data_IF_097892170711
#
_entry.id   IF_097892170711
#
_cell.length_a   1.000
_cell.length_b   1.000
_cell.length_c   1.000
_cell.angle_alpha   90.00
_cell.angle_beta   90.00
_cell.angle_gamma   90.00
#
_symmetry.space_group_name_H-M   'P 1'
#
loop_
_entity.id
_entity.type
_entity.pdbx_description
1 polymer ?
#
# COMPACT_ATOMS: atom_id res chain seq x y z
N UNK A 1 25.10 -18.76 1.19
CA UNK A 1 23.40 -18.71 0.79
C UNK A 1 23.62 -17.44 0.04
N UNK A 2 22.70 -16.74 -0.60
CA UNK A 2 22.66 -15.57 -0.93
C UNK A 2 23.34 -14.23 0.00
N UNK A 3 23.81 -13.22 -0.30
CA UNK A 3 23.56 -11.88 0.96
C UNK A 3 22.78 -11.57 1.41
N UNK A 4 21.70 -11.29 0.25
CA UNK A 4 20.42 -10.56 0.61
C UNK A 4 19.44 -11.56 2.11
N UNK A 5 19.80 -12.71 1.48
CA UNK A 5 19.01 -14.31 2.26
C UNK A 5 19.90 -14.28 3.63
N UNK A 6 20.98 -14.04 3.43
CA UNK A 6 21.89 -13.83 4.91
C UNK A 6 20.98 -12.82 5.94
N UNK A 7 21.56 -11.65 5.10
CA UNK A 7 21.55 -10.79 5.89
C UNK A 7 19.78 -10.59 6.46
N UNK A 8 19.08 -10.60 5.49
CA UNK A 8 17.28 -10.79 6.37
C UNK A 8 17.53 -11.74 7.45
N UNK A 9 18.16 -13.44 6.92
CA UNK A 9 17.70 -14.24 8.26
C UNK A 9 18.30 -13.75 10.00
N UNK A 10 20.00 -13.10 9.48
CA UNK A 10 20.16 -12.72 10.27
C UNK A 10 19.25 -11.34 11.35
N UNK A 11 18.65 -10.50 10.31
CA UNK A 11 18.03 -9.81 10.71
C UNK A 11 16.76 -10.13 11.60
N UNK A 12 16.19 -11.06 10.68
CA UNK A 12 14.95 -12.18 11.12
C UNK A 12 15.48 -12.42 12.77
N UNK A 13 16.45 -12.67 13.33
CA UNK A 13 17.37 -13.42 14.00
C UNK A 13 17.16 -12.44 14.95
N UNK A 14 17.64 -11.56 14.74
CA UNK A 14 17.98 -10.30 15.51
C UNK A 14 16.86 -9.93 16.37
N UNK A 15 15.81 -9.88 15.32
CA UNK A 15 14.10 -9.41 15.98
C UNK A 15 13.69 -10.58 16.70
N UNK A 16 13.54 -11.80 16.89
CA UNK A 16 13.39 -12.92 17.36
C UNK A 16 14.16 -12.86 18.84
N UNK A 17 15.38 -12.85 18.84
CA UNK A 17 15.94 -12.58 19.91
C UNK A 17 15.64 -11.17 20.95
N UNK A 18 15.69 -10.30 20.37
CA UNK A 18 14.54 -9.14 21.12
C UNK A 18 13.62 -9.20 21.58
N UNK A 19 13.21 -9.90 21.01
CA UNK A 19 11.40 -10.21 21.77
C UNK A 19 11.37 -11.51 22.76
N UNK A 20 12.38 -12.38 22.66
CA UNK A 20 12.01 -13.46 23.81
C UNK A 20 13.12 -13.05 25.09
N UNK A 21 14.55 -12.29 24.68
CA UNK A 21 15.33 -11.50 25.41
C UNK A 21 14.18 -10.11 26.21
N UNK A 22 13.01 -9.79 25.70
CA UNK A 22 12.40 -8.61 26.63
C UNK A 22 12.57 -8.81 28.09
N UNK A 23 12.70 -7.57 28.93
CA UNK A 23 12.59 -7.41 30.17
C UNK A 23 11.46 -7.49 30.54
N UNK A 24 11.05 -8.42 32.02
CA UNK A 24 9.87 -8.04 32.16
C UNK A 24 9.45 -6.65 32.77
N UNK A 25 10.20 -5.78 33.07
CA UNK A 25 9.78 -4.42 33.28
C UNK A 25 8.95 -3.98 31.93
N UNK A 26 8.77 -4.18 30.57
CA UNK A 26 8.08 -3.58 29.80
C UNK A 26 6.99 -4.37 29.61
N UNK A 27 5.79 -3.11 29.23
CA UNK A 27 4.49 -3.45 29.24
C UNK A 27 4.16 -4.08 27.44
N UNK A 28 3.32 -5.16 27.06
CA UNK A 28 3.38 -5.87 26.39
C UNK A 28 2.96 -4.90 24.93
N UNK A 29 3.04 -3.55 24.66
CA UNK A 29 2.40 -2.90 23.80
C UNK A 29 4.15 -2.10 23.60
N UNK A 30 5.12 -2.09 24.15
CA UNK A 30 6.54 -1.83 23.80
C UNK A 30 7.16 -2.60 23.38
N UNK A 31 7.18 -4.17 24.10
CA UNK A 31 7.25 -5.51 23.49
C UNK A 31 7.21 -5.46 21.96
N UNK A 32 6.08 -5.62 21.28
CA UNK A 32 5.27 -5.61 19.93
C UNK A 32 5.63 -4.18 19.41
N UNK A 33 6.02 -2.94 19.89
CA UNK A 33 6.25 -1.94 19.13
C UNK A 33 7.98 -1.96 18.85
N UNK A 34 8.91 -2.97 20.02
CA UNK A 34 10.15 -3.23 19.47
C UNK A 34 10.33 -4.73 18.53
N UNK A 35 9.22 -5.06 18.50
CA UNK A 35 9.41 -6.54 17.78
C UNK A 35 8.78 -5.42 16.26
N UNK A 36 7.75 -4.64 15.78
CA UNK A 36 7.50 -4.21 14.69
C UNK A 36 8.64 -3.36 14.16
N UNK A 37 9.42 -2.76 14.67
CA UNK A 37 10.65 -2.22 14.40
C UNK A 37 11.67 -2.53 14.15
N UNK A 38 12.26 -4.15 14.85
CA UNK A 38 12.92 -4.94 14.74
C UNK A 38 12.86 -5.65 13.08
N UNK A 39 11.01 -5.91 13.07
CA UNK A 39 11.07 -6.61 11.48
C UNK A 39 10.94 -5.30 10.64
N UNK A 40 10.63 -4.11 10.93
CA UNK A 40 10.93 -3.00 9.25
C UNK A 40 12.56 -2.92 9.44
N UNK A 41 13.10 -3.09 10.11
CA UNK A 41 14.96 -3.37 9.83
C UNK A 41 14.89 -4.29 9.14
N UNK A 42 14.34 -5.53 9.43
CA UNK A 42 14.79 -7.15 8.79
C UNK A 42 14.11 -6.77 7.32
N UNK A 43 12.79 -6.15 6.99
CA UNK A 43 12.32 -6.01 5.69
C UNK A 43 13.51 -5.05 4.49
N UNK A 44 14.20 -3.47 5.63
CA UNK A 44 14.93 -2.54 4.68
C UNK A 44 16.07 -3.36 3.93
N UNK A 45 16.43 -5.05 4.77
CA UNK A 45 17.48 -5.93 3.79
C UNK A 45 16.82 -5.93 2.63
N UNK A 46 15.80 -6.27 2.24
CA UNK A 46 14.75 -7.14 0.94
C UNK A 46 14.46 -6.04 0.05
N UNK A 47 13.82 -6.43 -0.98
CA UNK A 47 13.05 -5.82 -1.84
C UNK A 47 11.44 -5.73 -1.70
N UNK A 48 10.77 -4.88 -1.59
CA UNK A 48 8.80 -5.09 -1.35
C UNK A 48 8.42 -4.07 -1.94
N UNK A 49 7.12 -4.54 -2.24
CA UNK A 49 6.26 -3.45 -2.87
C UNK A 49 5.12 -3.42 -2.09
N UNK A 50 4.90 -2.06 -1.77
CA UNK A 50 3.53 -1.53 -1.26
C UNK A 50 2.49 -0.85 -2.31
N UNK A 51 1.15 -1.64 -2.63
CA UNK A 51 0.08 -1.22 -3.42
C UNK A 51 -0.95 -0.53 -2.70
N UNK A 52 -1.70 0.23 -3.11
CA UNK A 52 -3.02 0.50 -2.50
C UNK A 52 -3.22 1.34 -1.56
N UNK A 53 -1.83 2.42 -0.88
CA UNK A 53 -1.91 2.89 0.43
C UNK A 53 -2.90 3.83 0.24
N UNK A 54 -3.37 4.51 -0.58
CA UNK A 54 -4.24 5.47 -0.67
C UNK A 54 -5.78 4.70 -0.64
N UNK A 55 -6.06 3.23 -0.14
CA UNK A 55 -7.41 2.92 0.08
C UNK A 55 -7.31 2.91 2.15
N UNK A 56 -5.93 3.20 2.75
CA UNK A 56 -6.18 3.19 4.04
C UNK A 56 -7.20 3.92 4.66
N UNK A 57 -8.29 3.78 5.71
CA UNK A 57 -8.85 4.62 6.40
C UNK A 57 -7.91 5.51 7.12
N UNK A 58 -8.42 6.56 7.69
CA UNK A 58 -7.95 7.79 8.70
C UNK A 58 -8.13 6.99 10.37
N UNK A 59 -9.07 6.53 10.29
CA UNK A 59 -9.39 5.97 11.81
C UNK A 59 -10.46 5.24 11.46
N UNK A 60 -10.89 4.52 12.43
CA UNK A 60 -11.93 3.60 13.03
C UNK A 60 -11.58 2.24 13.73
N UNK A 61 -12.37 1.39 13.49
CA UNK A 61 -12.56 0.05 14.32
C UNK A 61 -12.22 -0.84 13.01
N UNK A 62 -10.73 -1.16 12.74
CA UNK A 62 -9.99 -1.40 11.60
C UNK A 62 -9.56 -3.11 11.98
N UNK A 63 -10.09 -3.73 10.30
CA UNK A 63 -10.01 -5.61 10.58
C UNK A 63 -8.98 -5.54 9.68
N UNK A 64 -7.63 -5.47 9.37
CA UNK A 64 -6.66 -5.79 8.25
C UNK A 64 -7.17 -7.32 8.28
N UNK A 65 -7.26 -7.98 6.84
CA UNK A 65 -7.22 -9.67 6.57
C UNK A 65 -6.50 -10.02 5.37
N UNK A 66 -5.58 -10.70 5.54
CA UNK A 66 -4.52 -10.93 4.64
C UNK A 66 -4.87 -12.65 4.30
N UNK A 67 -4.13 -12.47 2.58
CA UNK A 67 -3.78 -14.21 2.54
C UNK A 67 -3.04 -14.96 3.41
N UNK A 68 -2.94 -15.67 3.82
CA UNK A 68 -1.85 -16.17 4.98
C UNK A 68 -1.18 -17.15 4.09
N UNK A 69 0.60 -16.83 3.80
CA UNK A 69 1.64 -17.56 3.20
C UNK A 69 2.48 -18.23 4.41
N UNK A 70 3.16 -19.56 3.58
CA UNK A 70 3.98 -20.10 3.73
C UNK A 70 5.32 -19.72 3.76
N UNK A 71 6.28 -19.46 5.08
CA UNK A 71 7.20 -18.80 5.21
C UNK A 71 8.85 -20.22 4.21
N UNK A 72 9.87 -19.44 3.27
CA UNK A 72 10.89 -20.63 2.71
C UNK A 72 11.65 -21.33 4.07
N UNK A 73 11.89 -22.02 4.14
CA UNK A 73 12.15 -22.83 5.42
C UNK A 73 13.40 -22.16 5.57
N UNK A 74 14.14 -21.55 4.85
CA UNK A 74 15.42 -20.69 5.34
C UNK A 74 15.26 -20.07 6.09
N UNK A 75 14.35 -19.30 5.83
CA UNK A 75 13.91 -17.87 7.40
C UNK A 75 13.45 -18.99 8.80
N UNK A 76 14.03 -19.81 8.88
CA UNK A 76 14.06 -20.63 10.27
C UNK A 76 14.90 -19.73 11.35
N UNK A 77 14.29 -18.93 12.36
CA UNK A 77 15.28 -18.70 13.12
C UNK A 77 15.09 -18.99 14.68
N UNK A 78 14.93 -20.32 14.87
CA UNK A 78 15.51 -21.02 15.84
C UNK A 78 14.62 -22.18 15.72
N UNK A 79 14.98 -23.18 16.12
CA UNK A 79 14.99 -24.90 15.97
C UNK A 79 13.12 -24.96 16.15
N UNK A 80 12.55 -25.56 14.79
CA UNK A 80 11.39 -25.79 14.17
C UNK A 80 10.27 -24.94 14.59
N UNK A 81 11.35 -23.41 14.26
CA UNK A 81 10.05 -22.15 14.59
C UNK A 81 10.72 -21.09 13.84
N UNK A 82 9.68 -20.61 12.75
CA UNK A 82 10.00 -19.23 11.86
C UNK A 82 8.63 -17.86 12.70
N UNK A 83 9.57 -16.74 12.56
CA UNK A 83 8.44 -15.70 12.19
C UNK A 83 7.68 -15.41 11.16
N UNK A 84 6.20 -15.66 11.44
CA UNK A 84 5.28 -15.48 10.41
C UNK A 84 5.73 -13.88 9.56
N UNK A 85 6.41 -14.37 8.69
CA UNK A 85 6.42 -12.87 7.63
C UNK A 85 5.23 -12.04 7.38
N UNK A 86 4.43 -12.19 6.83
CA UNK A 86 3.35 -11.97 6.00
C UNK A 86 2.79 -10.85 7.24
N UNK A 87 2.49 -11.54 8.19
CA UNK A 87 1.48 -10.63 9.19
C UNK A 87 2.37 -9.85 10.30
N UNK A 88 3.49 -10.35 10.52
CA UNK A 88 4.48 -9.17 10.47
C UNK A 88 4.93 -8.25 9.51
N UNK A 89 4.74 -8.24 8.51
CA UNK A 89 5.27 -7.61 7.43
C UNK A 89 4.01 -6.24 7.63
N UNK A 90 2.91 -6.71 7.75
CA UNK A 90 1.40 -5.96 7.48
C UNK A 90 1.42 -5.10 8.76
N UNK A 91 1.44 -5.64 10.03
CA UNK A 91 1.65 -4.93 11.66
C UNK A 91 2.81 -3.79 11.14
N UNK A 92 3.66 -4.41 11.01
CA UNK A 92 5.37 -3.65 10.76
C UNK A 92 5.33 -2.22 9.71
N UNK A 93 5.05 -2.47 8.81
CA UNK A 93 5.46 -1.91 7.48
C UNK A 93 4.46 -1.45 6.95
N UNK A 94 2.95 -1.50 7.44
CA UNK A 94 1.02 -1.11 6.94
C UNK A 94 1.09 -0.60 8.38
N UNK A 95 0.48 -0.95 9.16
CA UNK A 95 -0.29 -0.96 10.42
C UNK A 95 0.61 0.47 11.50
N UNK A 96 1.81 0.09 11.56
CA UNK A 96 2.39 0.29 12.52
C UNK A 96 3.01 1.65 12.15
N UNK A 97 3.10 1.92 10.51
CA UNK A 97 3.95 2.65 9.96
C UNK A 97 3.35 4.09 9.97
N UNK A 98 1.67 3.45 9.26
CA UNK A 98 0.77 4.93 9.63
C UNK A 98 -0.45 4.99 10.52
N UNK A 99 -0.62 4.20 11.17
CA UNK A 99 -1.70 4.26 12.54
C UNK A 99 -0.28 4.23 14.08
N UNK A 100 0.73 4.18 13.96
CA UNK A 100 1.90 4.36 15.52
C UNK A 100 1.49 3.34 15.81
N UNK A 101 0.78 2.15 15.68
CA UNK A 101 0.54 1.66 16.32
C UNK A 101 0.38 0.09 15.81
N UNK A 102 1.38 -1.05 16.11
CA UNK A 102 1.50 -2.19 15.34
C UNK A 102 -0.01 -2.99 15.29
N UNK A 103 -0.99 -2.89 15.79
CA UNK A 103 -2.29 -3.42 15.96
C UNK A 103 -2.05 -5.21 16.86
N UNK A 104 -3.36 -6.08 17.09
CA UNK A 104 -3.11 -6.69 17.39
C UNK A 104 -3.42 -8.36 16.62
N UNK A 105 -2.58 -8.99 16.52
CA UNK A 105 -2.88 -10.12 15.73
C UNK A 105 -3.50 -11.46 16.59
N UNK A 106 -4.15 -11.93 15.15
CA UNK A 106 -4.55 -13.43 15.58
C UNK A 106 -3.70 -14.45 15.41
N UNK A 107 -2.96 -15.33 16.24
CA UNK A 107 -2.26 -16.51 16.14
C UNK A 107 -2.43 -17.45 17.02
N UNK A 108 -2.23 -18.72 16.59
CA UNK A 108 -2.27 -20.05 16.82
C UNK A 108 -1.69 -20.76 18.05
N UNK A 109 -2.05 -21.26 19.16
CA UNK A 109 -2.11 -21.83 20.36
C UNK A 109 -0.35 -22.46 20.09
N UNK A 110 0.72 -22.75 20.97
CA UNK A 110 1.67 -23.94 20.41
C UNK A 110 1.44 -25.04 20.65
N UNK A 111 1.78 -25.93 20.08
CA UNK A 111 1.87 -27.51 20.99
C UNK A 111 2.95 -27.65 21.66
N UNK A 112 2.55 -28.73 22.69
CA UNK A 112 3.76 -28.56 23.90
C UNK A 112 5.16 -28.76 23.45
N UNK A 113 5.39 -29.71 22.28
CA UNK A 113 6.56 -29.34 21.48
C UNK A 113 6.96 -28.43 21.10
N UNK A 114 6.68 -27.29 21.04
CA UNK A 114 7.17 -25.59 20.24
C UNK A 114 7.27 -24.94 20.92
N UNK A 115 8.64 -24.94 21.73
CA UNK A 115 8.80 -23.90 23.26
C UNK A 115 9.10 -22.51 22.52
N UNK A 116 10.08 -22.45 21.26
CA UNK A 116 10.67 -21.24 21.11
C UNK A 116 8.84 -20.23 20.11
N UNK A 117 8.00 -20.99 20.08
CA UNK A 117 6.29 -20.43 19.75
C UNK A 117 5.80 -20.08 20.96
N UNK A 118 6.02 -20.50 21.77
CA UNK A 118 5.33 -20.57 23.00
C UNK A 118 6.10 -19.40 23.55
N UNK A 119 7.21 -19.15 23.86
CA UNK A 119 8.30 -18.00 24.30
C UNK A 119 8.25 -17.05 23.72
N UNK A 120 8.16 -17.25 21.92
CA UNK A 120 8.11 -15.63 21.38
C UNK A 120 6.69 -14.99 21.62
N UNK A 121 5.37 -15.99 21.19
CA UNK A 121 4.33 -15.09 21.15
C UNK A 121 3.20 -14.98 22.78
N UNK A 122 4.08 -15.74 23.69
CA UNK A 122 3.55 -15.53 24.89
C UNK A 122 3.84 -13.90 25.45
N UNK A 123 5.39 -13.31 25.12
CA UNK A 123 6.01 -12.06 25.46
C UNK A 123 4.83 -11.12 24.57
N UNK A 124 5.03 -11.17 23.13
CA UNK A 124 3.74 -10.54 22.53
C UNK A 124 2.27 -10.47 22.49
N UNK A 125 1.95 -10.96 23.66
CA UNK A 125 0.24 -11.62 24.08
C UNK A 125 -0.60 -10.92 23.34
N UNK A 126 -0.39 -12.06 21.99
CA UNK A 126 -1.82 -11.67 20.49
C UNK A 126 -3.18 -12.52 21.16
N UNK A 127 -3.86 -12.21 20.74
CA UNK A 127 -5.02 -12.90 20.47
C UNK A 127 -4.97 -14.87 20.03
N UNK A 128 -4.94 -15.43 20.71
CA UNK A 128 -4.37 -16.76 21.23
C UNK A 128 -5.60 -17.67 20.87
N UNK A 129 -6.12 -18.74 19.22
CA UNK A 129 -6.89 -20.18 18.95
C UNK A 129 -6.28 -20.73 18.89
N UNK A 130 -6.95 -21.92 18.66
CA UNK A 130 -6.70 -23.52 18.24
C UNK A 130 -7.20 -23.56 16.83
N UNK A 131 -5.94 -23.94 16.11
CA UNK A 131 -6.31 -24.15 14.66
C UNK A 131 -6.13 -25.86 14.36
N UNK A 132 -6.81 -26.43 13.61
CA UNK A 132 -7.02 -27.59 13.40
C UNK A 132 -6.31 -28.69 13.20
N UNK A 133 -5.11 -27.83 12.96
CA UNK A 133 -4.05 -29.21 13.16
C UNK A 133 -2.98 -29.01 13.60
N UNK A 134 -3.32 -28.11 14.89
CA UNK A 134 -2.24 -27.58 15.94
C UNK A 134 -3.11 -27.46 17.33
N UNK A 135 -3.70 -28.72 18.12
CA UNK A 135 -4.46 -29.43 19.02
C UNK A 135 -3.71 -30.20 19.63
N UNK A 136 -3.30 -29.72 21.09
CA UNK A 136 -2.43 -30.84 21.53
C UNK A 136 -3.57 -32.14 21.78
N UNK A 137 -3.07 -33.48 21.75
CA UNK A 137 -3.58 -34.61 21.88
C UNK A 137 -4.61 -34.89 23.24
N UNK A 138 -4.28 -34.16 24.41
CA UNK A 138 -5.29 -34.20 25.31
C UNK A 138 -5.99 -33.38 25.62
N UNK A 139 -6.41 -31.98 24.78
CA UNK A 139 -7.54 -31.24 24.65
C UNK A 139 -8.48 -31.48 23.42
N UNK A 140 -9.63 -31.32 24.32
CA UNK A 140 -11.00 -32.08 23.41
C UNK A 140 -11.84 -31.19 22.93
N UNK A 141 -12.49 -30.88 22.06
CA UNK A 141 -13.52 -30.32 20.92
C UNK A 141 -14.05 -28.91 21.87
N UNK A 142 -14.69 -29.48 23.36
CA UNK A 142 -15.49 -28.78 24.28
C UNK A 142 -14.51 -27.73 24.41
N UNK A 143 -13.19 -27.89 25.02
CA UNK A 143 -12.42 -26.73 25.71
C UNK A 143 -11.70 -26.27 24.70
N UNK A 144 -11.81 -26.72 23.26
CA UNK A 144 -11.34 -25.96 22.01
C UNK A 144 -12.59 -24.64 21.68
N UNK A 145 -13.87 -24.94 21.80
CA UNK A 145 -14.73 -24.19 21.12
C UNK A 145 -14.62 -23.45 22.77
N UNK A 146 -14.43 -23.32 23.73
CA UNK A 146 -14.75 -22.72 24.81
C UNK A 146 -13.43 -21.63 25.08
N UNK A 147 -12.33 -22.17 24.53
CA UNK A 147 -11.17 -21.20 24.38
C UNK A 147 -11.29 -19.90 23.17
N UNK A 148 -11.66 -20.76 21.94
CA UNK A 148 -11.50 -19.88 20.86
C UNK A 148 -12.82 -18.84 20.60
N UNK A 149 -13.94 -19.44 22.00
CA UNK A 149 -14.94 -18.51 21.95
C UNK A 149 -14.48 -16.89 22.92
N UNK A 150 -13.34 -16.75 23.38
CA UNK A 150 -12.96 -15.76 24.06
C UNK A 150 -12.30 -14.86 23.11
N UNK A 151 -11.73 -15.42 21.68
CA UNK A 151 -11.31 -14.60 20.83
C UNK A 151 -11.97 -13.65 19.97
N UNK A 152 -13.72 -13.72 20.52
CA UNK A 152 -14.29 -12.75 20.04
C UNK A 152 -14.55 -11.69 21.00
N UNK A 153 -14.84 -11.80 22.33
CA UNK A 153 -14.71 -10.94 23.19
C UNK A 153 -13.31 -10.39 23.51
N UNK A 154 -12.39 -10.65 23.64
CA UNK A 154 -10.97 -10.08 22.97
C UNK A 154 -11.14 -9.07 21.70
N UNK A 155 -11.39 -9.67 20.96
CA UNK A 155 -11.15 -8.72 19.59
C UNK A 155 -12.69 -7.99 19.86
N UNK A 156 -13.54 -7.69 20.24
CA UNK A 156 -14.24 -7.03 20.10
C UNK A 156 -14.12 -6.01 21.42
N UNK A 157 -13.67 -6.01 22.56
CA UNK A 157 -12.67 -4.99 23.19
C UNK A 157 -11.92 -4.30 22.69
N UNK A 158 -10.91 -4.87 22.20
CA UNK A 158 -10.14 -4.37 21.43
C UNK A 158 -10.51 -3.31 20.28
N UNK A 159 -11.25 -3.83 19.64
CA UNK A 159 -11.65 -2.84 18.23
C UNK A 159 -13.04 -1.78 18.76
N UNK A 160 -13.77 -1.73 19.59
CA UNK A 160 -14.08 -0.95 20.48
C UNK A 160 -13.44 0.35 21.46
N UNK A 161 -11.94 -0.26 21.21
CA UNK A 161 -10.94 1.22 21.58
C UNK A 161 -10.47 2.01 20.37
N UNK A 162 -11.02 1.64 19.28
CA UNK A 162 -10.14 2.18 18.08
C UNK A 162 -8.99 1.89 17.78
N UNK A 163 -8.73 0.50 18.16
CA UNK A 163 -7.57 -0.20 17.58
C UNK A 163 -8.03 -0.77 16.18
N UNK A 164 -6.41 -1.74 15.72
CA UNK A 164 -6.58 -2.36 14.37
C UNK A 164 -6.35 -4.05 14.66
N UNK A 165 -6.80 -4.68 13.99
CA UNK A 165 -7.16 -5.87 14.53
C UNK A 165 -6.65 -6.69 13.19
N UNK A 166 -5.43 -7.70 13.15
CA UNK A 166 -4.79 -8.27 12.02
C UNK A 166 -5.24 -9.93 12.19
N UNK A 167 -5.89 -10.91 11.08
CA UNK A 167 -6.31 -11.66 10.71
C UNK A 167 -6.51 -12.40 9.64
N UNK A 168 -5.72 -13.51 9.49
CA UNK A 168 -5.63 -14.46 7.86
C UNK A 168 -7.14 -15.25 8.60
N UNK A 169 -8.71 -14.96 7.42
CA UNK A 169 -9.99 -16.39 7.50
C UNK A 169 -9.68 -17.10 6.87
N UNK A 170 -8.22 -17.58 6.19
CA UNK A 170 -7.96 -19.00 5.60
C UNK A 170 -8.06 -20.08 6.94
N UNK A 171 -6.86 -19.67 8.04
CA UNK A 171 -6.64 -20.08 9.14
C UNK A 171 -5.48 -21.34 8.79
N UNK A 172 -5.12 -21.59 7.58
CA UNK A 172 -3.88 -22.10 7.19
C UNK A 172 -3.18 -21.42 6.38
N UNK A 173 -2.30 -21.67 6.00
CA UNK A 173 -0.90 -20.97 5.27
C UNK A 173 -0.66 -21.98 4.20
N UNK A 174 -0.31 -21.13 2.90
CA UNK A 174 -0.28 -21.76 1.45
C UNK A 174 1.24 -21.11 0.84
N UNK A 175 0.97 -21.85 -0.20
CA UNK A 175 2.01 -20.91 -1.05
C UNK A 175 1.79 -20.41 -2.18
N UNK A 176 2.49 -19.49 -2.44
CA UNK A 176 1.73 -18.02 -3.45
C UNK A 176 0.82 -18.20 -4.21
N UNK A 177 1.41 -19.76 -5.13
CA UNK A 177 0.77 -20.28 -5.96
C UNK A 177 -0.99 -20.79 -5.99
N UNK A 178 -1.11 -21.79 -4.82
CA UNK A 178 -2.34 -21.98 -4.04
C UNK A 178 -3.30 -21.31 -3.68
N UNK A 179 -2.54 -20.09 -3.05
CA UNK A 179 -3.29 -19.24 -1.56
C UNK A 179 -4.06 -18.18 -3.18
N UNK A 180 -5.31 -18.11 -2.41
CA UNK A 180 -5.88 -18.16 -1.25
C UNK A 180 -7.38 -19.23 -1.02
N UNK A 181 -6.47 -19.86 0.11
CA UNK A 181 -7.42 -21.24 0.15
C UNK A 181 -9.06 -20.49 0.66
N UNK A 182 -9.87 -21.55 1.11
CA UNK A 182 -11.12 -21.48 2.02
C UNK A 182 -11.36 -20.69 3.26
N UNK A 183 -11.83 -19.52 3.12
CA UNK A 183 -12.48 -19.17 4.16
C UNK A 183 -12.76 -19.36 5.56
N UNK A 184 -12.30 -19.41 6.53
CA UNK A 184 -13.40 -20.00 7.41
C UNK A 184 -14.26 -18.88 7.98
N UNK A 185 -15.50 -19.02 8.63
CA UNK A 185 -16.32 -18.02 9.23
C UNK A 185 -15.98 -17.08 10.38
N UNK A 186 -14.75 -17.79 11.11
CA UNK A 186 -14.66 -16.82 11.98
C UNK A 186 -14.64 -15.39 12.28
N UNK A 187 -13.75 -14.86 11.17
CA UNK A 187 -13.55 -13.04 10.98
C UNK A 187 -15.64 -12.80 10.45
N UNK A 188 -16.57 -13.59 9.90
CA UNK A 188 -17.97 -12.56 10.28
C UNK A 188 -18.42 -13.55 11.12
N UNK A 189 -18.50 -13.97 11.75
CA UNK A 189 -18.68 -14.57 13.08
C UNK A 189 -18.52 -13.13 14.39
N UNK A 190 -16.75 -12.79 14.07
CA UNK A 190 -16.51 -11.22 14.49
C UNK A 190 -17.71 -10.35 14.31
N UNK A 191 -17.72 -10.04 13.04
CA UNK A 191 -18.63 -8.68 12.55
C UNK A 191 -19.77 -9.22 12.84
N UNK A 192 -20.61 -10.17 13.29
CA UNK A 192 -22.41 -10.28 13.73
C UNK A 192 -22.12 -10.01 15.29
N UNK A 193 -21.08 -9.95 15.79
CA UNK A 193 -21.18 -10.12 17.68
C UNK A 193 -20.74 -8.16 17.45
N UNK A 194 -20.61 -7.85 16.96
CA UNK A 194 -19.94 -6.54 16.51
C UNK A 194 -21.05 -5.37 16.95
N UNK A 195 -21.13 -4.92 17.60
CA UNK A 195 -22.17 -3.70 18.10
C UNK A 195 -22.02 -2.77 17.77
N UNK A 196 -20.73 -2.20 16.85
CA UNK A 196 -20.27 -1.11 16.24
C UNK A 196 -20.00 -1.12 14.50
N UNK A 197 -19.91 -0.15 14.03
CA UNK A 197 -19.49 -0.18 12.68
C UNK A 197 -18.14 -0.49 12.57
N UNK A 198 -18.01 -1.61 11.63
CA UNK A 198 -16.31 -2.50 11.55
C UNK A 198 -15.71 -2.14 10.14
N UNK A 199 -15.05 -1.47 9.94
CA UNK A 199 -14.25 -1.53 8.70
C UNK A 199 -12.94 -2.66 8.42
N UNK A 200 -13.47 -3.34 7.50
CA UNK A 200 -12.62 -4.78 6.82
C UNK A 200 -11.64 -4.10 5.86
N UNK A 201 -10.55 -4.35 6.11
CA UNK A 201 -9.22 -3.93 4.77
C UNK A 201 -8.54 -5.17 4.35
N UNK A 202 -8.98 -5.51 3.30
CA UNK A 202 -8.10 -6.45 2.36
C UNK A 202 -6.82 -6.31 2.12
N UNK A 203 -5.75 -6.97 2.49
CA UNK A 203 -4.62 -6.47 2.13
C UNK A 203 -4.02 -8.02 1.06
N UNK A 204 -3.80 -8.11 0.35
CA UNK A 204 -3.54 -8.88 -1.02
C UNK A 204 -1.55 -9.21 -0.60
N UNK A 205 -1.42 -10.69 -0.16
CA UNK A 205 0.29 -10.22 -0.12
C UNK A 205 0.56 -11.95 -1.20
N UNK A 206 2.25 -11.26 -1.70
CA UNK A 206 2.20 -12.44 -2.86
C UNK A 206 4.42 -12.64 -2.31
N UNK A 207 4.39 -13.60 -2.40
CA UNK A 207 5.62 -14.21 -2.33
C UNK A 207 6.76 -14.38 -1.29
N UNK A 208 5.88 -13.96 0.16
CA UNK A 208 6.46 -14.36 1.47
C UNK A 208 6.94 -15.85 1.45
N UNK A 209 6.69 -16.75 0.99
CA UNK A 209 7.37 -18.28 1.07
C UNK A 209 8.19 -18.32 -0.10
N UNK A 210 8.83 -17.39 -0.92
CA UNK A 210 10.15 -17.48 -1.46
C UNK A 210 10.97 -16.73 -1.24
N UNK A 211 12.16 -16.86 -1.78
CA UNK A 211 14.14 -16.06 -1.07
C UNK A 211 13.88 -15.26 -1.29
N UNK A 212 13.80 -13.91 -0.58
CA UNK A 212 13.95 -12.24 -0.63
C UNK A 212 14.96 -11.79 -2.15
N UNK A 213 16.20 -13.06 -2.19
CA UNK A 213 16.89 -12.79 -3.29
C UNK A 213 16.33 -13.21 -4.60
N UNK A 214 15.55 -14.13 -4.73
CA UNK A 214 14.61 -14.40 -6.06
C UNK A 214 13.38 -13.78 -6.17
N UNK A 215 12.96 -13.16 -5.38
CA UNK A 215 11.85 -12.59 -4.97
C UNK A 215 11.32 -11.11 -5.17
N UNK A 216 10.31 -10.56 -5.11
CA UNK A 216 9.90 -9.29 -4.19
C UNK A 216 8.93 -9.47 -3.66
N UNK A 217 8.92 -9.14 -2.21
CA UNK A 217 7.51 -9.44 -0.92
C UNK A 217 6.40 -8.00 -1.80
N UNK A 218 5.44 -8.62 -2.03
CA UNK A 218 4.22 -7.79 -2.36
C UNK A 218 3.07 -7.36 -1.66
N UNK A 219 2.66 -6.32 -1.87
CA UNK A 219 2.02 -6.32 -0.74
C UNK A 219 0.82 -5.47 -1.18
N UNK A 220 -0.30 -5.68 -1.62
CA UNK A 220 -1.79 -5.28 -2.30
C UNK A 220 -2.79 -4.32 -1.28
N UNK A 221 -3.13 -3.26 -0.32
CA UNK A 221 -4.43 -2.77 0.26
C UNK A 221 -5.30 -2.90 -0.38
N UNK A 222 -6.66 -3.26 -0.60
CA UNK A 222 -7.32 -2.98 -1.41
C UNK A 222 -8.44 -2.37 -0.67
N UNK A 223 -9.39 -1.73 -1.56
CA UNK A 223 -10.44 -0.89 -1.31
C UNK A 223 -11.46 -1.20 0.26
N UNK A 224 -11.50 -0.58 1.31
CA UNK A 224 -12.17 -0.85 2.50
C UNK A 224 -13.36 -1.24 2.20
N UNK A 225 -14.11 -2.45 3.33
CA UNK A 225 -15.41 -3.09 3.02
C UNK A 225 -16.07 -2.58 4.20
N UNK A 226 -17.22 -1.61 4.26
CA UNK A 226 -18.08 -1.19 5.69
C UNK A 226 -18.78 -2.20 6.05
N UNK A 227 -18.52 -3.40 7.17
CA UNK A 227 -19.77 -3.78 7.67
C UNK A 227 -20.66 -2.72 8.83
N UNK A 228 -22.05 -3.21 8.60
CA UNK A 228 -22.81 -2.75 9.23
C UNK A 228 -23.00 -3.56 10.77
N UNK A 229 -23.38 -3.20 11.56
CA UNK A 229 -23.51 -4.10 13.22
C UNK A 229 -24.86 -5.08 12.94
N UNK A 230 -23.90 -6.35 12.96
CA UNK A 230 -25.05 -7.95 12.94
C UNK A 230 -24.71 -7.83 11.65
N UNK A 231 -24.40 -9.23 11.05
CA UNK A 231 -25.22 -9.99 10.09
C UNK A 231 -25.53 -10.98 10.55
N UNK A 232 -26.82 -11.48 10.17
CA UNK A 232 -27.30 -12.85 10.40
C UNK A 232 -26.55 -14.06 10.13
N UNK A 233 -26.88 -14.86 10.37
CA UNK A 233 -26.34 -16.47 9.91
C UNK A 233 -26.77 -16.69 8.29
N UNK A 234 -27.12 -16.47 7.66
CA UNK A 234 -27.18 -16.52 6.46
C UNK A 234 -26.39 -15.57 5.41
N UNK A 235 -25.97 -14.22 6.24
CA UNK A 235 -25.25 -13.09 5.85
C UNK A 235 -23.35 -13.52 5.72
N UNK A 236 -23.58 -14.38 6.90
CA UNK A 236 -22.59 -15.23 7.53
C UNK A 236 -21.84 -16.05 6.19
N UNK A 237 -22.48 -16.68 5.56
CA UNK A 237 -22.65 -17.57 4.85
C UNK A 237 -21.89 -17.10 3.29
N UNK A 238 -22.86 -15.75 3.01
CA UNK A 238 -22.85 -15.35 1.77
C UNK A 238 -21.42 -14.13 1.35
N UNK A 239 -21.67 -13.21 2.78
CA UNK A 239 -20.84 -12.61 2.51
C UNK A 239 -19.21 -13.57 2.58
N UNK A 240 -18.95 -14.54 3.29
CA UNK A 240 -17.56 -15.57 3.36
C UNK A 240 -17.45 -15.93 2.06
N UNK A 241 -17.81 -16.72 1.31
CA UNK A 241 -18.23 -16.80 0.03
C UNK A 241 -17.78 -15.83 -1.07
N UNK A 242 -19.12 -15.29 -0.84
CA UNK A 242 -18.39 -13.46 -1.79
C UNK A 242 -17.16 -12.94 -1.83
N UNK A 243 -16.83 -13.07 -0.49
CA UNK A 243 -15.47 -12.18 0.02
C UNK A 243 -14.51 -13.05 -0.69
N UNK A 244 -14.13 -14.55 -0.23
CA UNK A 244 -13.03 -15.19 -0.76
C UNK A 244 -13.07 -15.18 -2.04
N UNK A 245 -14.72 -15.44 -3.28
CA UNK A 245 -13.99 -15.27 -4.08
C UNK A 245 -13.88 -13.98 -5.10
N UNK A 246 -13.86 -13.26 -4.53
CA UNK A 246 -12.81 -11.73 -4.54
C UNK A 246 -11.88 -11.62 -4.46
N UNK A 247 -11.29 -12.34 -3.43
CA UNK A 247 -9.80 -12.37 -2.58
C UNK A 247 -9.33 -13.36 -4.17
N UNK A 248 -9.96 -14.38 -4.29
CA UNK A 248 -8.79 -15.30 -4.92
C UNK A 248 -8.60 -14.33 -6.68
N UNK A 249 -9.53 -14.03 -7.04
CA UNK A 249 -9.42 -12.68 -8.31
C UNK A 249 -8.39 -11.46 -7.96
N UNK A 250 -8.34 -11.09 -6.88
CA UNK A 250 -7.29 -9.98 -6.38
C UNK A 250 -5.79 -10.67 -6.60
N UNK A 251 -5.60 -11.52 -6.04
CA UNK A 251 -4.39 -12.91 -5.84
C UNK A 251 -3.86 -12.90 -6.94
N UNK A 252 -4.96 -13.61 -7.93
CA UNK A 252 -4.56 -13.74 -9.50
C UNK A 252 -4.17 -12.60 -10.61
N UNK A 253 -5.00 -11.70 -9.89
CA UNK A 253 -4.73 -10.39 -11.27
C UNK A 253 -3.31 -9.90 -10.31
N UNK A 254 -2.71 -9.74 -9.57
CA UNK A 254 -1.61 -9.67 -8.58
C UNK A 254 -0.15 -10.02 -8.97
N UNK A 255 -0.53 -11.23 -8.76
CA UNK A 255 0.52 -12.37 -9.69
C UNK A 255 0.86 -11.60 -11.53
N UNK A 256 0.01 -11.41 -12.28
CA UNK A 256 0.01 -10.43 -13.52
C UNK A 256 0.52 -9.08 -13.33
N UNK A 257 0.89 -8.42 -12.16
CA UNK A 257 1.92 -7.23 -11.86
C UNK A 257 2.87 -6.71 -12.11
N UNK A 258 3.60 -7.27 -13.18
CA UNK A 258 5.31 -6.68 -13.63
C UNK A 258 5.09 -5.36 -13.38
N UNK A 259 7.02 -5.20 -13.43
CA UNK A 259 7.92 -4.14 -13.34
C UNK A 259 7.23 -3.23 -13.76
N UNK A 260 6.95 -3.63 -15.19
CA UNK A 260 7.22 -2.74 -16.18
C UNK A 260 5.59 -2.19 -16.57
N UNK A 261 4.60 -2.41 -15.71
CA UNK A 261 3.33 -1.55 -15.58
C UNK A 261 2.57 -2.23 -16.52
N UNK A 262 2.93 -3.07 -17.55
CA UNK A 262 2.18 -3.78 -18.63
C UNK A 262 0.51 -3.43 -18.39
N UNK A 263 0.45 -4.56 -17.57
CA UNK A 263 -1.18 -4.45 -17.39
C UNK A 263 -1.83 -3.53 -17.40
N UNK A 264 -1.07 -2.04 -16.61
CA UNK A 264 -1.88 -0.90 -16.66
C UNK A 264 -1.88 0.27 -18.01
N UNK A 265 -0.77 0.04 -18.14
CA UNK A 265 -0.41 0.47 -20.00
C UNK A 265 -1.19 -0.48 -20.83
N UNK A 266 -1.48 -1.73 -20.89
CA UNK A 266 -2.52 -2.04 -21.72
C UNK A 266 -4.45 -1.65 -21.45
N UNK A 267 -4.71 -1.19 -20.26
CA UNK A 267 -5.95 -0.44 -20.31
C UNK A 267 -5.59 1.08 -20.36
N UNK A 268 -4.57 1.63 -20.68
CA UNK A 268 -4.31 2.95 -21.38
C UNK A 268 -4.33 3.00 -22.30
N UNK A 269 -3.97 1.87 -23.34
CA UNK A 269 -4.11 1.65 -24.52
C UNK A 269 -5.20 1.61 -25.10
N UNK A 270 -6.29 0.76 -24.23
CA UNK A 270 -7.77 1.06 -24.91
C UNK A 270 -8.21 2.10 -24.38
N UNK A 271 -8.53 2.84 -23.59
CA UNK A 271 -8.56 4.03 -23.39
C UNK A 271 -8.28 5.10 -24.46
N UNK A 272 -6.64 5.17 -24.81
CA UNK A 272 -6.77 6.21 -25.96
C UNK A 272 -7.51 5.98 -27.00
N UNK A 273 -7.34 4.57 -27.40
CA UNK A 273 -8.11 4.25 -28.86
C UNK A 273 -9.61 4.36 -28.50
N UNK A 274 -10.27 4.34 -27.58
CA UNK A 274 -12.02 5.01 -27.22
C UNK A 274 -12.21 6.01 -27.55
N UNK A 275 -11.19 7.37 -26.75
CA UNK A 275 -11.21 8.40 -27.21
C UNK A 275 -10.05 9.05 -28.10
N UNK A 276 -9.71 8.26 -29.15
CA UNK A 276 -8.97 8.73 -30.35
C UNK A 276 -9.75 10.05 -31.15
N UNK A 277 -10.72 10.13 -31.03
CA UNK A 277 -11.47 10.97 -32.32
C UNK A 277 -11.75 12.52 -31.64
N UNK A 278 -11.34 12.45 -30.16
CA UNK A 278 -11.70 13.73 -29.16
C UNK A 278 -10.91 14.96 -30.35
N UNK A 279 -11.37 15.78 -30.66
CA UNK A 279 -10.89 17.05 -31.05
C UNK A 279 -10.12 17.87 -29.74
N UNK A 280 -8.97 18.02 -29.93
CA UNK A 280 -8.08 18.64 -29.20
C UNK A 280 -7.94 18.54 -27.23
N UNK A 281 -8.02 17.59 -27.24
CA UNK A 281 -8.16 17.32 -25.60
C UNK A 281 -7.06 17.51 -24.27
N UNK A 282 -7.58 18.08 -23.56
CA UNK A 282 -6.40 18.34 -22.48
C UNK A 282 -5.70 16.73 -21.62
N UNK A 283 -5.08 16.63 -22.29
CA UNK A 283 -4.27 15.40 -21.74
C UNK A 283 -3.41 15.83 -20.50
N UNK A 284 -4.06 15.05 -19.28
CA UNK A 284 -3.21 14.60 -17.86
C UNK A 284 -2.50 13.30 -18.03
N UNK A 285 -1.30 13.37 -17.68
CA UNK A 285 0.08 12.78 -17.95
C UNK A 285 0.57 12.37 -16.85
N UNK A 286 0.77 10.89 -15.86
CA UNK A 286 1.81 11.06 -14.48
C UNK A 286 1.56 10.06 -13.92
N UNK A 287 2.08 9.80 -12.95
CA UNK A 287 1.91 8.95 -11.93
C UNK A 287 0.87 9.09 -10.93
N UNK A 288 1.02 8.31 -9.39
CA UNK A 288 -0.29 8.01 -8.94
C UNK A 288 -0.88 9.21 -8.77
N UNK A 289 -0.44 10.89 -8.55
CA UNK A 289 -0.98 12.16 -8.52
C UNK A 289 -2.53 12.07 -9.54
N UNK A 290 -1.73 11.89 -11.28
CA UNK A 290 -2.83 12.18 -11.79
C UNK A 290 -3.64 10.93 -11.78
N UNK A 291 -3.05 9.08 -11.55
CA UNK A 291 -3.92 8.31 -11.87
C UNK A 291 -5.57 8.82 -11.06
N UNK A 292 -4.84 9.15 -9.54
CA UNK A 292 -5.76 8.78 -8.58
C UNK A 292 -6.48 10.36 -8.59
N UNK A 293 -6.89 10.82 -9.84
CA UNK A 293 -7.70 12.59 -9.73
C UNK A 293 -8.91 11.71 -10.34
N UNK A 294 -9.78 10.87 -9.47
CA UNK A 294 -10.97 10.33 -10.27
C UNK A 294 -12.10 10.84 -10.54
N UNK A 295 -12.07 12.86 -10.03
CA UNK A 295 -13.49 13.78 -10.44
C UNK A 295 -12.83 14.59 -11.64
N UNK A 296 -11.51 14.22 -12.19
CA UNK A 296 -11.33 15.42 -12.75
C UNK A 296 -12.06 15.45 -14.09
N UNK A 297 -12.67 14.72 -15.11
CA UNK A 297 -14.17 14.82 -15.57
C UNK A 297 -15.17 15.97 -15.33
N UNK A 298 -15.38 15.76 -13.98
CA UNK A 298 -16.10 16.70 -13.04
C UNK A 298 -15.53 18.08 -13.12
N UNK A 299 -14.35 17.70 -12.67
CA UNK A 299 -13.58 19.17 -11.81
C UNK A 299 -13.06 19.83 -13.60
N UNK A 300 -13.41 19.73 -14.38
CA UNK A 300 -13.16 20.23 -15.56
C UNK A 300 -14.27 19.89 -17.19
N UNK A 301 -15.77 19.83 -16.47
CA UNK A 301 -16.72 19.75 -16.95
C UNK A 301 -16.97 20.51 -18.48
N UNK A 302 -15.94 21.35 -18.16
CA UNK A 302 -16.13 22.61 -19.86
C UNK A 302 -15.51 22.05 -20.64
N UNK A 303 -14.34 21.22 -20.57
CA UNK A 303 -13.73 20.89 -21.62
C UNK A 303 -13.34 19.14 -22.03
N UNK A 304 -13.01 19.23 -23.30
CA UNK A 304 -12.35 17.58 -23.33
C UNK A 304 -11.38 16.95 -22.19
N UNK A 305 -11.01 16.16 -21.17
CA UNK A 305 -9.97 16.07 -20.51
C UNK A 305 -9.66 14.37 -20.29
N UNK A 306 -8.56 13.63 -20.72
CA UNK A 306 -8.07 12.36 -20.58
C UNK A 306 -7.11 11.92 -19.39
N UNK A 307 -7.59 11.28 -18.57
CA UNK A 307 -6.76 11.00 -17.77
C UNK A 307 -5.75 9.63 -18.08
N UNK A 308 -4.68 10.11 -18.56
CA UNK A 308 -3.58 9.19 -18.72
C UNK A 308 -2.40 8.77 -17.85
N UNK A 309 -3.21 8.63 -16.44
CA UNK A 309 -2.31 8.48 -15.12
C UNK A 309 -1.73 6.57 -15.34
N UNK A 310 -0.67 6.36 -14.73
CA UNK A 310 -0.63 4.84 -14.05
C UNK A 310 0.49 5.01 -12.60
N UNK A 311 0.19 4.04 -12.09
CA UNK A 311 0.90 4.03 -10.31
C UNK A 311 1.73 3.87 -10.83
N UNK A 312 3.26 4.27 -9.61
CA UNK A 312 4.37 4.09 -9.05
C UNK A 312 5.32 4.44 -10.39
N UNK A 313 5.26 5.71 -11.77
CA UNK A 313 6.00 5.71 -12.58
C UNK A 313 6.78 6.83 -12.30
N UNK A 314 8.44 6.37 -12.89
CA UNK A 314 9.34 6.99 -13.04
C UNK A 314 8.93 7.65 -14.35
N UNK A 315 9.95 9.19 -14.61
CA UNK A 315 10.16 9.94 -15.45
C UNK A 315 10.67 8.63 -16.88
N UNK A 316 11.24 7.83 -16.54
CA UNK A 316 11.57 6.87 -17.73
C UNK A 316 10.71 5.81 -17.94
N UNK A 317 9.57 5.64 -16.87
CA UNK A 317 8.37 4.97 -17.68
C UNK A 317 7.45 5.79 -18.38
N UNK A 318 7.54 7.14 -17.97
CA UNK A 318 6.69 7.92 -18.48
C UNK A 318 7.21 8.51 -19.87
N UNK A 319 8.66 8.20 -20.31
CA UNK A 319 8.94 8.64 -21.33
C UNK A 319 8.89 7.53 -22.22
N UNK A 320 9.20 6.35 -21.87
CA UNK A 320 8.67 4.91 -22.55
C UNK A 320 8.04 5.11 -23.48
N UNK A 321 6.70 4.91 -22.77
CA UNK A 321 5.48 4.74 -22.88
C UNK A 321 4.40 6.14 -23.71
N UNK A 322 5.13 6.98 -23.39
CA UNK A 322 4.93 8.44 -24.23
C UNK A 322 3.70 8.45 -25.82
N UNK A 323 5.02 8.02 -26.61
CA UNK A 323 4.34 8.11 -27.67
C UNK A 323 2.93 6.78 -28.20
N UNK A 324 3.16 5.89 -27.13
CA UNK A 324 1.81 5.24 -27.29
C UNK A 324 0.85 5.02 -26.86
N UNK A 325 0.57 5.99 -25.61
CA UNK A 325 -0.01 6.73 -25.08
C UNK A 325 -0.94 7.68 -25.25
N UNK A 326 0.37 8.89 -25.82
CA UNK A 326 -0.40 10.43 -26.42
C UNK A 326 0.02 10.35 -27.57
N UNK A 327 -1.10 9.68 -28.73
CA UNK A 327 -0.96 9.67 -29.92
C UNK A 327 -2.12 10.31 -30.49
N UNK A 328 -2.94 11.59 -30.01
CA UNK A 328 -3.41 12.12 -30.05
C UNK A 328 -3.00 13.39 -31.66
N UNK A 329 -4.02 13.98 -32.36
CA UNK A 329 -3.61 14.46 -33.23
C UNK A 329 -3.34 15.75 -33.37
N UNK A 330 -3.96 16.84 -32.29
CA UNK A 330 -3.18 18.23 -31.63
C UNK A 330 -3.80 18.89 -30.60
N UNK A 331 -3.52 17.85 -29.07
CA UNK A 331 -3.91 18.02 -27.67
C UNK A 331 -3.79 19.29 -27.30
N UNK A 332 -4.76 19.91 -27.00
CA UNK A 332 -5.11 21.63 -26.76
C UNK A 332 -3.62 21.72 -25.63
N UNK A 333 -3.70 20.90 -24.74
CA UNK A 333 -2.46 21.18 -23.83
C UNK A 333 -2.25 19.43 -22.99
N UNK A 334 -0.75 19.07 -22.52
CA UNK A 334 -0.56 18.37 -21.90
C UNK A 334 -0.33 18.28 -20.54
N UNK A 335 -0.30 18.50 -19.80
CA UNK A 335 -0.99 18.22 -18.14
C UNK A 335 -0.11 17.28 -17.51
N UNK A 336 1.21 17.55 -17.16
CA UNK A 336 2.66 16.29 -16.60
C UNK A 336 2.50 16.52 -14.83
N UNK A 337 2.55 15.59 -14.19
CA UNK A 337 2.77 15.41 -12.66
C UNK A 337 3.95 14.14 -12.88
N UNK A 338 4.96 14.47 -12.46
CA UNK A 338 6.32 13.05 -12.74
C UNK A 338 7.32 13.97 -11.77
N UNK A 339 8.51 13.12 -11.67
CA UNK A 339 10.02 13.39 -10.86
C UNK A 339 9.75 12.96 -9.26
N UNK A 340 8.59 13.29 -8.73
CA UNK A 340 8.21 12.47 -7.16
C UNK A 340 8.67 11.23 -7.16
N UNK A 341 8.45 10.06 -7.54
CA UNK A 341 8.79 8.59 -7.45
C UNK A 341 10.46 8.51 -7.70
N UNK A 342 10.82 9.16 -8.44
CA UNK A 342 12.27 9.33 -8.81
C UNK A 342 13.14 9.75 -7.59
N UNK A 343 12.83 10.14 -6.77
CA UNK A 343 13.49 10.91 -5.33
C UNK A 343 13.72 9.91 -4.52
N UNK A 344 12.88 8.27 -4.96
CA UNK A 344 13.43 7.26 -4.40
C UNK A 344 14.40 6.23 -4.85
N UNK A 345 14.93 7.04 -6.06
CA UNK A 345 15.78 5.97 -6.74
C UNK A 345 17.42 6.70 -6.48
N UNK A 346 18.47 6.30 -6.19
CA UNK A 346 19.38 7.00 -5.70
C UNK A 346 19.98 8.19 -6.46
N UNK A 347 19.26 8.82 -7.14
CA UNK A 347 19.18 10.30 -8.19
C UNK A 347 19.60 11.21 -6.92
N UNK A 348 20.05 12.49 -7.50
CA UNK A 348 20.63 13.76 -7.26
C UNK A 348 19.18 14.67 -7.91
N UNK A 349 18.96 15.52 -7.43
CA UNK A 349 18.22 16.72 -7.87
C UNK A 349 18.64 17.48 -8.54
N UNK A 350 19.59 17.74 -9.42
CA UNK A 350 20.12 17.51 -10.69
C UNK A 350 19.97 16.87 -12.01
N UNK A 351 20.11 15.67 -11.51
CA UNK A 351 19.80 14.59 -12.91
C UNK A 351 18.22 14.22 -12.51
N UNK A 352 17.55 14.57 -11.67
CA UNK A 352 16.02 14.96 -11.74
C UNK A 352 15.53 15.81 -12.52
N UNK A 353 16.09 16.68 -12.56
CA UNK A 353 15.72 17.94 -13.18
C UNK A 353 16.24 17.86 -14.63
N UNK A 354 17.03 17.44 -14.80
CA UNK A 354 17.71 17.53 -16.34
C UNK A 354 16.90 15.81 -17.29
N UNK A 355 16.54 14.82 -16.67
CA UNK A 355 15.12 13.70 -16.82
C UNK A 355 14.20 14.91 -17.47
N UNK A 356 13.67 15.51 -16.11
CA UNK A 356 12.38 16.27 -16.78
C UNK A 356 12.35 17.34 -18.10
N UNK A 357 13.59 18.03 -17.80
CA UNK A 357 13.98 18.82 -19.22
C UNK A 357 13.94 17.82 -20.44
N UNK A 358 14.68 16.93 -20.38
CA UNK A 358 14.35 15.72 -21.96
C UNK A 358 13.48 15.38 -22.08
N UNK A 359 12.64 15.00 -21.20
CA UNK A 359 11.03 14.28 -21.61
C UNK A 359 9.89 15.88 -21.82
N UNK A 360 9.95 16.89 -21.28
CA UNK A 360 9.87 18.29 -21.84
C UNK A 360 10.17 18.47 -23.47
N UNK A 361 11.52 18.03 -23.36
CA UNK A 361 11.98 18.52 -25.38
C UNK A 361 10.95 17.44 -25.66
N UNK A 362 11.36 16.27 -25.97
CA UNK A 362 10.80 15.29 -26.67
C UNK A 362 8.92 15.12 -26.41
N UNK A 363 8.15 16.41 -25.65
CA UNK A 363 6.77 16.66 -25.47
C UNK A 363 6.75 17.65 -26.83
N UNK A 364 7.91 18.64 -26.24
CA UNK A 364 7.82 19.54 -27.82
C UNK A 364 8.01 19.57 -28.82
N UNK A 365 9.40 18.19 -29.24
CA UNK A 365 9.40 18.37 -30.15
C UNK A 365 7.90 17.65 -31.30
N UNK A 366 7.03 16.99 -30.21
CA UNK A 366 6.25 16.09 -31.24
C UNK A 366 5.30 16.82 -31.17
N UNK A 367 5.21 17.71 -30.31
CA UNK A 367 3.24 18.62 -30.16
C UNK A 367 4.14 20.85 -29.79
N UNK A 368 4.77 20.66 -30.93
CA UNK A 368 5.50 22.49 -30.73
C UNK A 368 4.27 23.50 -30.26
N UNK A 369 3.17 23.10 -30.44
CA UNK A 369 2.00 23.93 -30.48
C UNK A 369 1.42 23.79 -29.44
N UNK A 370 1.49 22.63 -29.05
CA UNK A 370 0.93 22.35 -27.52
C UNK A 370 1.38 22.89 -26.10
N UNK A 371 0.47 23.74 -25.16
CA UNK A 371 0.69 23.74 -23.93
C UNK A 371 1.65 23.13 -23.14
N UNK A 372 2.53 22.86 -22.47
CA UNK A 372 2.80 21.78 -21.84
C UNK A 372 2.62 22.37 -20.41
N UNK A 373 1.88 21.98 -19.33
CA UNK A 373 1.68 22.21 -18.04
C UNK A 373 2.11 21.38 -16.91
N UNK A 374 3.68 21.82 -16.49
CA UNK A 374 3.70 20.58 -15.38
C UNK A 374 3.18 21.65 -13.92
N UNK A 375 3.10 20.31 -13.69
CA UNK A 375 2.23 20.55 -12.14
C UNK A 375 3.49 20.18 -11.06
N UNK A 376 4.22 20.96 -9.96
CA UNK A 376 5.28 20.79 -8.95
C UNK A 376 4.69 19.75 -8.54
N UNK A 377 6.38 18.98 -7.80
CA UNK A 377 6.25 17.80 -7.23
C UNK A 377 5.42 18.49 -6.10
N UNK A 378 4.54 17.92 -5.36
CA UNK A 378 3.98 18.29 -4.25
C UNK A 378 4.69 18.09 -2.67
N UNK A 379 4.57 18.88 -1.21
CA UNK A 379 4.73 17.64 -0.07
C UNK A 379 4.09 16.91 0.16
N UNK A 380 4.94 16.27 0.78
CA UNK A 380 4.25 14.85 1.62
C UNK A 380 4.86 14.71 2.44
N UNK A 381 3.80 14.07 3.66
CA UNK A 381 4.61 13.48 5.24
C UNK A 381 5.53 12.10 4.89
N UNK A 382 5.11 11.67 4.21
CA UNK A 382 6.06 10.28 3.72
C UNK A 382 7.40 11.13 2.87
N UNK A 383 7.52 12.00 2.07
CA UNK A 383 8.72 12.51 1.91
C UNK A 383 9.10 13.73 2.83
N UNK A 384 9.02 13.65 3.95
CA UNK A 384 9.68 14.70 4.66
C UNK A 384 10.98 15.17 4.64
N UNK A 385 11.52 14.00 4.54
CA UNK A 385 13.58 14.05 4.68
C UNK A 385 13.65 14.44 3.24
N UNK A 386 12.87 14.79 1.99
CA UNK A 386 13.35 15.00 0.42
C UNK A 386 12.75 16.33 0.32
N UNK A 387 12.03 17.48 1.08
CA UNK A 387 11.42 18.66 0.90
C UNK A 387 12.26 19.35 0.21
N UNK A 388 13.41 19.42 0.72
CA UNK A 388 14.80 20.31 0.06
C UNK A 388 15.07 19.90 -1.31
N UNK A 389 14.81 18.78 -1.76
CA UNK A 389 15.55 18.27 -2.97
C UNK A 389 14.18 18.55 -3.91
N UNK A 390 12.80 18.11 -3.57
CA UNK A 390 11.90 18.70 -4.32
C UNK A 390 11.76 20.28 -4.25
N UNK A 391 11.83 20.99 -3.54
CA UNK A 391 12.53 22.48 -3.68
C UNK A 391 12.89 23.25 -4.33
N UNK A 392 14.24 22.50 -4.61
CA UNK A 392 15.49 22.35 -5.22
C UNK A 392 14.74 21.76 -6.61
N UNK A 393 14.47 20.59 -7.30
CA UNK A 393 13.79 20.41 -8.56
C UNK A 393 12.38 21.20 -9.10
N UNK A 394 11.71 21.59 -8.19
CA UNK A 394 10.73 22.77 -8.15
C UNK A 394 10.98 23.89 -8.86
N UNK A 395 12.19 24.52 -8.69
CA UNK A 395 12.97 25.49 -9.04
C UNK A 395 14.01 25.08 -10.25
N UNK A 396 14.25 24.42 -10.14
CA UNK A 396 15.01 24.32 -11.70
C UNK A 396 14.06 24.15 -12.89
N UNK A 397 12.99 23.64 -12.70
CA UNK A 397 11.73 23.21 -13.58
C UNK A 397 11.53 25.02 -13.88
N UNK A 398 11.07 25.56 -13.01
CA UNK A 398 10.88 26.72 -13.20
C UNK A 398 11.27 27.98 -13.81
N UNK A 399 13.19 27.61 -13.42
CA UNK A 399 13.94 28.19 -15.10
C UNK A 399 14.06 27.75 -16.18
N UNK A 400 13.71 26.40 -16.15
CA UNK A 400 14.10 25.57 -17.41
C UNK A 400 12.24 26.08 -18.50
N UNK A 401 11.48 26.55 -17.90
CA UNK A 401 10.48 27.23 -18.56
C UNK A 401 10.64 28.97 -19.28
N UNK A 402 11.98 29.14 -18.91
CA UNK A 402 12.30 30.09 -19.93
C UNK A 402 13.00 29.78 -21.28
N UNK A 403 13.56 28.46 -21.17
CA UNK A 403 13.84 27.70 -22.29
C UNK A 403 12.82 27.68 -23.33
N UNK A 404 11.78 27.55 -22.50
CA UNK A 404 10.17 26.47 -23.47
C UNK A 404 8.98 27.63 -23.50
N UNK A 405 8.97 28.17 -24.36
CA UNK A 405 7.55 29.40 -24.33
C UNK A 405 6.11 28.80 -24.21
N UNK A 406 6.24 27.58 -24.78
CA UNK A 406 4.87 26.81 -24.22
C UNK A 406 4.83 25.64 -23.07
N UNK A 407 6.04 26.15 -21.77
CA UNK A 407 6.07 24.97 -20.73
C UNK A 407 5.57 26.20 -19.61
N UNK A 408 4.48 25.80 -19.14
CA UNK A 408 3.53 26.55 -18.51
C UNK A 408 3.45 25.72 -16.81
N UNK A 409 4.49 26.59 -16.02
CA UNK A 409 5.27 25.91 -14.30
C UNK A 409 3.41 26.58 -13.33
N UNK A 410 3.15 25.30 -13.07
CA UNK A 410 1.80 25.07 -12.35
C UNK A 410 2.34 25.17 -10.72
N UNK A 411 2.43 25.74 -10.13
CA UNK A 411 2.41 26.15 -8.02
C UNK A 411 1.63 25.08 -8.12
N UNK A 412 1.74 24.21 -7.33
CA UNK A 412 0.79 23.18 -5.96
C UNK A 412 1.85 22.72 -4.67
N UNK A 413 3.07 23.32 -4.64
CA UNK A 413 3.65 23.11 -3.67
C UNK A 413 3.34 23.66 -2.51
N UNK A 414 3.41 24.86 -2.84
CA UNK A 414 3.59 26.24 -1.87
C UNK A 414 1.81 25.73 -1.33
N UNK A 415 1.04 25.55 -2.57
CA UNK A 415 -0.68 25.92 -2.22
C UNK A 415 -0.90 24.67 -0.92
N UNK A 416 -0.24 23.56 -1.29
CA UNK A 416 -0.57 22.59 0.03
C UNK A 416 0.52 22.59 1.05
N UNK A 417 0.62 23.36 1.30
CA UNK A 417 1.75 24.06 2.73
C UNK A 417 0.54 24.42 3.75
N UNK A 418 0.28 24.53 4.89
CA UNK A 418 -0.05 24.93 5.78
C UNK A 418 1.15 25.97 6.97
N UNK A 419 0.77 27.32 6.81
CA UNK A 419 1.83 27.87 7.56
C UNK A 419 3.50 27.59 7.02
N UNK A 420 4.07 27.18 5.76
CA UNK A 420 4.85 27.04 5.27
C UNK A 420 5.45 25.51 5.30
N UNK A 421 4.61 24.60 6.18
CA UNK A 421 5.13 23.07 7.10
C UNK A 421 4.35 22.53 6.10
N UNK A 422 4.31 21.21 6.06
CA UNK A 422 3.75 20.17 5.79
C UNK A 422 2.58 19.49 6.18
N UNK A 423 1.27 19.55 5.90
CA UNK A 423 0.12 19.09 6.58
C UNK A 423 -0.37 17.63 6.04
N UNK A 424 -1.12 16.93 6.91
CA UNK A 424 -2.13 16.42 6.48
C UNK A 424 -3.30 16.37 6.04
N UNK A 425 -3.56 17.70 6.33
CA UNK A 425 -4.58 18.23 5.55
C UNK A 425 -5.50 17.81 4.01
N UNK A 426 -4.45 17.84 3.68
CA UNK A 426 -4.54 17.59 2.18
C UNK A 426 -4.19 16.10 1.71
N UNK A 427 -4.10 15.44 2.62
CA UNK A 427 -3.33 14.18 1.98
C UNK A 427 -4.19 12.86 2.61
N UNK A 428 -4.33 11.66 1.86
CA UNK A 428 -5.17 10.66 2.36
C UNK A 428 -4.02 10.05 3.83
N UNK A 429 -4.22 9.10 4.28
CA UNK A 429 -3.88 8.60 5.67
C UNK A 429 -2.88 8.09 5.17
N UNK A 430 -1.89 7.31 4.01
CA UNK A 430 -0.59 7.29 3.67
C UNK A 430 -0.05 8.78 4.03
N UNK A 431 0.09 9.30 4.09
CA UNK A 431 0.76 10.64 4.16
C UNK A 431 1.41 10.90 2.56
N UNK A 432 1.03 10.29 1.74
CA UNK A 432 1.31 10.12 0.19
C UNK A 432 0.36 11.06 -0.39
N UNK A 433 -0.86 10.50 -0.63
CA UNK A 433 -1.79 10.90 -1.84
C UNK A 433 -2.65 12.12 -1.34
N UNK A 434 -3.37 12.54 -2.46
CA UNK A 434 -3.75 13.93 -2.52
C UNK A 434 -5.24 13.41 -1.78
N UNK A 435 -6.28 13.91 -0.56
CA UNK A 435 -7.26 13.50 -0.44
C UNK A 435 -8.23 14.79 -1.51
N UNK A 436 -9.52 14.52 -1.03
CA UNK A 436 -10.38 15.63 -2.14
C UNK A 436 -10.34 17.31 -1.65
N UNK A 437 -9.45 17.62 -0.34
CA UNK A 437 -8.91 19.07 -0.40
C UNK A 437 -7.88 19.40 -0.97
N UNK A 438 -7.12 18.14 -1.05
CA UNK A 438 -5.68 18.37 -2.13
C UNK A 438 -5.82 18.60 -3.30
N UNK A 439 -6.91 17.78 -3.81
CA UNK A 439 -7.33 17.33 -5.49
C UNK A 439 -8.00 19.04 -5.61
N UNK A 440 -8.99 19.55 -4.98
CA UNK A 440 -9.53 21.09 -5.31
C UNK A 440 -8.19 22.06 -5.26
N UNK A 441 -7.24 21.90 -4.33
CA UNK A 441 -5.66 23.03 -4.78
C UNK A 441 -5.40 22.70 -6.33
N UNK A 442 -5.22 21.40 -6.61
CA UNK A 442 -4.92 20.97 -7.44
C UNK A 442 -5.59 21.54 -8.98
N UNK A 443 -6.90 21.26 -9.05
CA UNK A 443 -7.91 21.63 -9.57
C UNK A 443 -7.67 23.11 -9.94
N UNK A 444 -7.90 24.29 -8.82
CA UNK A 444 -7.62 25.60 -9.11
C UNK A 444 -6.06 25.99 -9.70
N UNK A 445 -5.45 25.52 -9.11
CA UNK A 445 -3.66 25.79 -10.12
C UNK A 445 -3.32 25.42 -11.63
N UNK A 446 -4.51 24.15 -11.92
CA UNK A 446 -4.53 24.02 -13.41
C UNK A 446 -5.41 24.98 -13.77
N UNK A 447 -7.07 25.26 -13.65
CA UNK A 447 -7.42 26.45 -14.24
C UNK A 447 -6.68 27.62 -14.51
N UNK A 448 -6.15 28.15 -13.47
CA UNK A 448 -5.35 29.60 -13.39
C UNK A 448 -4.49 29.38 -14.41
N UNK A 449 -3.79 28.55 -14.73
CA UNK A 449 -2.47 28.09 -15.65
C UNK A 449 -3.15 28.07 -17.34
N UNK A 450 -3.41 27.10 -16.82
CA UNK A 450 -3.85 26.20 -18.25
C UNK A 450 -4.97 26.50 -19.17
N UNK A 451 -5.00 27.45 -20.11
CA UNK A 451 -5.99 28.17 -20.99
C UNK A 451 -6.97 26.81 -21.42
N UNK A 452 -8.51 27.04 -20.73
CA UNK A 452 -9.36 25.91 -21.14
C UNK A 452 -10.36 25.99 -22.43
#
# INVERSE_FOLDING_TARGET
MNKIDELFLSSLKDAFKSVINSSNSHSVEEIRSLSSKKIREAFSKTKYEIHGSENLPSKGNLIFIYNHLNNHPLYSVAENFQITLDSHFISSMVIDRYYNNPGIRVSRLSLPNEKFHKNYYDKLDYIRVYAKNFIPKNINDTQVKSINKKFYEKASKYLKQGNCLVLSPEGASYSTEESPGVFKKGLFKLLSKLSIPTIVVPIVTLNFDKLASKSIFKCEIKKPIKYKSHLSNSDIEIESSKLNKKYKSWVNKMKLYDHDFSFEIKNLLSKVEENKKMEAPIIFYGSSTIRLWKSLNEDFKDVDVINLGFGGAYIDSLSKNFNRLINFLNPKAIVIYLGGNDLNLSLSPDEVIFKIKKFVEKINKKYPNTNIGYITIKPSVERKNKLSDIKKINKGIKLIANDFPNLVYIDVYNKLLDKGKVTSKFLLQDGLHLNKEGYKVLTRAVKEKIKM
#
